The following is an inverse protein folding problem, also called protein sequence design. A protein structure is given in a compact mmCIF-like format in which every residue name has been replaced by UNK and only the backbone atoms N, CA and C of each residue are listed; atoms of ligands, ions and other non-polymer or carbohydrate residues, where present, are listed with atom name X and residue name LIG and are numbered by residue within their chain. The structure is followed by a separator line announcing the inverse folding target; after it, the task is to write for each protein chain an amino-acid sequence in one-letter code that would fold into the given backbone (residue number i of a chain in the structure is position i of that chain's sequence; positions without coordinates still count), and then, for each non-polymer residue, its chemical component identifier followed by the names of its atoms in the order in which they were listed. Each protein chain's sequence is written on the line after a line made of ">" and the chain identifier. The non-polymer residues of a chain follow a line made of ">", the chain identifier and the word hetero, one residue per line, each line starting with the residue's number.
data_IF_163495637933
#
_entry.id   IF_163495637933
#
_cell.length_a   1.000
_cell.length_b   1.000
_cell.length_c   1.000
_cell.angle_alpha   90.00
_cell.angle_beta   90.00
_cell.angle_gamma   90.00
#
_symmetry.space_group_name_H-M   'P 1'
#
loop_
_entity.id
_entity.type
_entity.pdbx_description
1 polymer ?
#
# COMPACT_ATOMS: atom_id res chain seq x y z
N UNK A 1 -0.62 -40.76 -20.73
CA UNK A 1 -0.94 -40.67 -19.24
C UNK A 1 0.20 -39.94 -18.79
N UNK A 2 0.34 -38.23 -18.89
CA UNK A 2 1.10 -37.44 -18.40
C UNK A 2 0.57 -37.37 -16.87
N UNK A 3 0.86 -38.03 -15.98
CA UNK A 3 0.99 -37.19 -14.65
C UNK A 3 1.52 -36.09 -14.37
N UNK A 4 0.81 -35.31 -14.27
CA UNK A 4 0.87 -34.14 -13.19
C UNK A 4 1.09 -34.32 -11.89
N UNK A 5 2.50 -34.44 -11.47
CA UNK A 5 3.35 -34.67 -10.34
C UNK A 5 3.14 -33.05 -9.51
N UNK A 6 2.04 -33.41 -8.94
CA UNK A 6 1.96 -32.13 -7.56
C UNK A 6 3.17 -31.70 -6.70
N UNK A 7 3.32 -30.45 -7.13
CA UNK A 7 5.14 -29.97 -6.21
C UNK A 7 4.52 -30.04 -5.03
N UNK A 8 4.93 -30.11 -3.82
CA UNK A 8 4.15 -29.79 -2.34
C UNK A 8 4.32 -28.55 -2.37
N UNK A 9 3.35 -28.02 -1.39
CA UNK A 9 3.13 -27.08 -1.48
C UNK A 9 3.99 -25.76 -0.61
N UNK A 10 4.66 -26.80 0.27
CA UNK A 10 6.30 -26.69 1.07
C UNK A 10 7.04 -26.09 -0.22
N UNK A 11 7.78 -26.66 -1.30
CA UNK A 11 8.54 -26.52 -2.26
C UNK A 11 8.48 -25.43 -3.15
N UNK A 12 6.96 -24.86 -3.41
CA UNK A 12 6.84 -23.44 -4.39
C UNK A 12 6.22 -22.50 -3.10
N UNK A 13 6.60 -22.50 -1.97
CA UNK A 13 6.68 -21.26 -0.77
C UNK A 13 8.12 -21.43 -0.45
N UNK A 14 9.04 -21.99 -0.73
CA UNK A 14 10.74 -21.97 -0.86
C UNK A 14 11.20 -21.23 -2.09
N UNK A 15 10.35 -21.78 -3.03
CA UNK A 15 11.21 -21.71 -4.55
C UNK A 15 10.55 -19.85 -4.43
N UNK A 16 9.50 -19.29 -3.99
CA UNK A 16 9.43 -18.27 -4.27
C UNK A 16 10.23 -17.16 -2.87
N UNK A 17 10.09 -17.86 -1.56
CA UNK A 17 10.93 -17.18 -0.67
C UNK A 17 12.70 -16.73 -1.30
N UNK A 18 13.23 -17.86 -2.28
CA UNK A 18 14.34 -17.81 -2.46
C UNK A 18 14.33 -16.45 -3.80
N UNK A 19 13.05 -16.23 -4.10
CA UNK A 19 12.81 -15.47 -5.89
C UNK A 19 12.47 -13.93 -5.08
N UNK A 20 12.32 -13.81 -4.06
CA UNK A 20 11.83 -11.98 -3.41
C UNK A 20 12.74 -11.40 -2.80
N UNK A 21 13.72 -12.04 -3.09
CA UNK A 21 15.21 -11.40 -1.95
C UNK A 21 16.20 -10.42 -3.21
N UNK A 22 15.09 -10.36 -4.40
CA UNK A 22 16.13 -9.35 -5.45
C UNK A 22 14.84 -8.11 -5.82
N UNK A 23 13.15 -7.97 -5.00
CA UNK A 23 12.69 -6.95 -5.18
C UNK A 23 12.33 -6.16 -3.89
N UNK A 24 12.90 -6.85 -2.69
CA UNK A 24 12.42 -5.85 -1.36
C UNK A 24 13.61 -4.85 -1.16
N UNK A 25 15.00 -5.33 -1.91
CA UNK A 25 16.06 -4.15 -1.31
C UNK A 25 15.73 -2.88 -1.94
N UNK A 26 15.61 -2.82 -2.34
CA UNK A 26 14.61 -0.91 -2.78
C UNK A 26 13.47 0.04 -2.59
N UNK A 27 13.00 -0.78 -1.51
CA UNK A 27 11.94 0.44 -0.69
C UNK A 27 11.97 0.15 1.10
N UNK A 28 12.88 -0.71 1.77
CA UNK A 28 13.01 -0.72 3.17
C UNK A 28 14.37 0.52 3.19
N UNK A 29 14.37 1.28 3.37
CA UNK A 29 15.31 2.26 4.36
C UNK A 29 14.34 3.57 4.74
N UNK A 30 14.46 2.92 5.80
CA UNK A 30 14.33 3.68 7.36
C UNK A 30 13.53 3.08 8.27
N UNK A 31 13.19 1.93 8.66
CA UNK A 31 13.39 2.39 10.62
C UNK A 31 14.41 1.82 11.32
N UNK A 32 15.13 2.91 11.88
CA UNK A 32 16.63 2.33 12.96
C UNK A 32 15.32 1.99 14.01
N UNK A 33 15.31 0.80 14.94
CA UNK A 33 15.51 0.36 15.92
C UNK A 33 16.37 -0.10 16.65
N UNK A 34 17.39 0.57 17.54
CA UNK A 34 18.24 0.61 18.17
C UNK A 34 17.82 0.02 19.80
N UNK A 35 18.22 -1.30 19.78
CA UNK A 35 18.52 -2.09 21.17
C UNK A 35 19.87 -2.44 20.96
N UNK A 36 20.62 -2.60 22.45
CA UNK A 36 21.58 -2.93 23.13
C UNK A 36 21.27 -3.78 24.53
N UNK A 37 21.18 -4.72 24.65
CA UNK A 37 22.21 -5.38 24.74
C UNK A 37 21.36 -7.30 24.78
N UNK A 38 22.36 -8.28 24.89
CA UNK A 38 23.84 -8.76 25.53
C UNK A 38 23.66 -10.09 24.80
N UNK A 39 24.85 -10.26 24.77
CA UNK A 39 25.66 -11.66 23.96
C UNK A 39 25.31 -12.71 24.83
N UNK A 40 24.92 -14.48 24.24
CA UNK A 40 25.08 -15.66 25.06
C UNK A 40 24.27 -16.13 23.84
N UNK A 41 24.86 -17.50 23.13
CA UNK A 41 24.24 -18.35 22.01
C UNK A 41 23.26 -19.22 22.01
N UNK A 42 22.85 -19.34 21.59
CA UNK A 42 21.52 -20.37 21.13
C UNK A 42 21.76 -20.32 19.52
N UNK A 43 22.01 -21.25 18.67
CA UNK A 43 21.39 -21.55 16.79
C UNK A 43 20.19 -21.57 17.24
N UNK A 44 19.56 -20.54 16.99
CA UNK A 44 17.78 -20.69 17.01
C UNK A 44 18.01 -20.40 15.08
N UNK A 45 17.54 -21.52 14.51
CA UNK A 45 16.71 -21.54 13.53
C UNK A 45 15.70 -20.76 13.22
N UNK A 46 16.41 -19.56 12.50
CA UNK A 46 15.84 -18.13 12.61
C UNK A 46 14.44 -18.77 11.23
N UNK A 47 13.73 -18.47 11.84
CA UNK A 47 12.36 -19.35 10.96
C UNK A 47 12.18 -17.96 10.66
N UNK A 48 12.22 -17.43 9.43
CA UNK A 48 11.49 -16.39 8.48
C UNK A 48 10.39 -16.04 8.97
N UNK A 49 10.13 -15.11 9.73
CA UNK A 49 8.54 -14.84 9.88
C UNK A 49 7.57 -14.08 9.12
N UNK A 50 6.95 -15.12 8.12
CA UNK A 50 5.94 -14.76 7.25
C UNK A 50 4.81 -14.17 7.57
N UNK A 51 4.58 -12.40 7.27
CA UNK A 51 3.65 -11.86 7.76
C UNK A 51 2.46 -12.71 7.35
N UNK A 52 0.85 -12.59 7.86
CA UNK A 52 0.08 -13.34 7.74
C UNK A 52 -0.74 -13.39 6.36
N UNK A 53 -0.90 -11.93 6.07
CA UNK A 53 -1.62 -11.39 4.82
C UNK A 53 -0.45 -11.97 3.62
N UNK A 54 0.30 -12.18 3.71
CA UNK A 54 1.28 -12.72 2.22
C UNK A 54 1.26 -14.57 2.76
N UNK A 55 1.08 -14.75 3.91
CA UNK A 55 0.73 -16.23 3.75
C UNK A 55 -0.49 -16.70 3.22
N UNK A 56 -1.62 -15.79 3.79
CA UNK A 56 -3.22 -16.10 2.95
C UNK A 56 -3.07 -15.31 1.63
N UNK A 57 -1.78 -14.20 0.87
CA UNK A 57 -1.85 -14.44 -0.52
C UNK A 57 -1.37 -15.31 -1.59
N UNK A 58 -0.44 -16.03 -1.13
CA UNK A 58 0.25 -16.91 -1.57
C UNK A 58 -0.76 -18.19 -1.64
N UNK A 59 -1.25 -18.44 -0.61
CA UNK A 59 -2.19 -20.03 -0.16
C UNK A 59 -3.17 -19.54 -1.60
N UNK A 60 -4.29 -18.33 -1.60
CA UNK A 60 -4.67 -18.16 -2.82
C UNK A 60 -4.79 -18.37 -3.61
N UNK A 61 -3.29 -17.80 -4.27
CA UNK A 61 -2.82 -17.40 -5.42
C UNK A 61 -2.21 -19.05 -5.78
N UNK A 62 -1.43 -19.54 -4.75
CA UNK A 62 -1.04 -21.15 -5.55
C UNK A 62 -2.02 -22.65 -5.37
N UNK A 63 -3.64 -22.42 -4.91
CA UNK A 63 -4.55 -22.97 -4.67
C UNK A 63 -5.42 -23.14 -6.07
N UNK A 64 -4.61 -24.09 -6.82
CA UNK A 64 -5.96 -23.99 -8.60
C UNK A 64 -6.96 -24.18 -8.38
N UNK A 65 -7.79 -24.94 -7.29
CA UNK A 65 -8.97 -24.96 -7.24
C UNK A 65 -9.61 -23.37 -6.39
N UNK A 66 -10.99 -22.95 -7.45
CA UNK A 66 -11.31 -21.64 -6.97
C UNK A 66 -12.26 -21.81 -5.62
N UNK A 67 -12.00 -21.48 -5.02
CA UNK A 67 -12.56 -21.48 -3.18
C UNK A 67 -13.24 -20.28 -3.29
N UNK A 68 -14.08 -19.33 -3.82
CA UNK A 68 -14.34 -17.98 -3.38
C UNK A 68 -15.09 -17.70 -2.36
N UNK A 69 -15.61 -18.61 -1.42
CA UNK A 69 -16.26 -18.35 0.06
C UNK A 69 -15.32 -18.11 0.65
N UNK A 70 -13.59 -18.68 0.38
CA UNK A 70 -12.90 -18.02 1.58
C UNK A 70 -12.18 -17.31 1.43
N UNK A 71 -11.88 -16.77 -0.06
CA UNK A 71 -11.60 -15.75 -0.44
C UNK A 71 -12.53 -14.29 -0.06
N UNK A 72 -13.22 -14.65 -0.49
CA UNK A 72 -14.18 -13.65 0.23
C UNK A 72 -13.88 -13.17 2.25
N UNK A 73 -13.84 -14.61 2.74
CA UNK A 73 -13.90 -14.30 4.48
C UNK A 73 -12.56 -13.83 4.58
N UNK A 74 -11.24 -14.26 4.12
CA UNK A 74 -9.82 -13.84 3.93
C UNK A 74 -10.08 -12.16 3.45
N UNK A 75 -10.51 -11.60 2.70
CA UNK A 75 -10.63 -10.38 1.86
C UNK A 75 -11.21 -9.50 3.18
N UNK A 76 -12.78 -9.76 3.81
CA UNK A 76 -13.51 -9.40 4.41
C UNK A 76 -12.44 -9.31 6.21
N UNK A 77 -12.02 -10.33 6.24
CA UNK A 77 -10.80 -10.35 7.70
C UNK A 77 -10.03 -9.61 7.46
N UNK A 78 -9.00 -9.14 6.40
CA UNK A 78 -7.89 -8.09 6.15
C UNK A 78 -8.32 -6.49 5.48
N UNK A 79 -10.26 -6.85 5.43
CA UNK A 79 -10.26 -5.26 5.39
C UNK A 79 -10.85 -4.34 6.52
N UNK A 80 -10.41 -5.14 7.50
CA UNK A 80 -10.69 -4.90 8.94
C UNK A 80 -8.98 -4.62 9.43
N UNK A 81 -8.67 -2.99 9.31
CA UNK A 81 -7.37 -2.61 10.17
C UNK A 81 -7.10 -3.44 11.50
N UNK A 82 -6.33 -3.84 11.89
CA UNK A 82 -5.90 -4.81 13.23
C UNK A 82 -5.57 -3.67 14.27
N UNK A 83 -5.24 -2.33 13.91
CA UNK A 83 -4.72 -0.98 14.92
C UNK A 83 -5.12 0.00 14.28
N UNK A 84 -5.30 0.70 14.72
CA UNK A 84 -5.56 2.41 14.65
C UNK A 84 -4.43 3.66 14.30
N UNK A 85 -2.95 2.53 14.25
CA UNK A 85 -2.07 3.58 14.15
C UNK A 85 -1.53 3.70 12.35
N UNK A 86 -2.87 3.21 11.68
CA UNK A 86 -3.03 3.47 10.06
C UNK A 86 -3.86 4.49 10.03
N UNK A 87 -4.68 4.98 10.66
CA UNK A 87 -5.57 6.11 11.00
C UNK A 87 -5.27 7.18 11.15
N UNK A 88 -3.95 7.16 12.76
CA UNK A 88 -3.27 8.20 13.34
C UNK A 88 -1.90 8.15 12.46
N UNK A 89 -1.92 7.79 11.58
CA UNK A 89 -0.59 8.06 10.64
C UNK A 89 -1.59 9.27 10.19
N UNK A 90 -2.91 9.04 9.15
CA UNK A 90 -3.88 9.93 8.24
C UNK A 90 -4.07 10.97 9.12
N UNK A 91 -4.06 11.19 10.17
CA UNK A 91 -4.65 12.16 11.21
C UNK A 91 -3.44 13.09 11.60
N UNK A 92 -2.17 12.39 11.92
CA UNK A 92 -1.00 13.26 11.97
C UNK A 92 -0.57 13.92 10.51
N UNK A 93 -0.70 13.54 9.43
CA UNK A 93 -0.26 14.10 8.09
C UNK A 93 -1.61 15.20 7.96
N UNK A 94 -2.44 14.53 7.98
CA UNK A 94 -3.35 15.54 7.94
C UNK A 94 -3.82 17.05 9.47
N UNK A 95 -3.07 16.92 10.27
CA UNK A 95 -2.55 18.22 11.34
C UNK A 95 -1.21 18.61 10.46
N UNK A 96 -0.73 18.10 9.91
CA UNK A 96 0.73 18.43 9.67
C UNK A 96 0.21 19.72 8.55
N UNK A 97 -0.89 19.08 7.28
CA UNK A 97 -1.03 19.93 5.89
C UNK A 97 -2.11 21.70 6.59
N UNK A 98 -3.09 21.01 7.68
CA UNK A 98 -3.32 21.96 8.60
C UNK A 98 -3.13 23.03 9.52
N UNK A 99 -2.21 22.73 10.12
CA UNK A 99 -1.39 23.31 10.84
C UNK A 99 -0.50 24.47 10.49
N UNK A 100 0.59 23.48 9.10
CA UNK A 100 1.55 24.94 8.72
C UNK A 100 0.94 26.21 8.56
N UNK A 101 1.43 26.83 9.69
CA UNK A 101 0.93 28.58 10.28
C UNK A 101 1.75 29.43 9.01
N UNK A 102 2.08 28.92 8.37
CA UNK A 102 2.71 29.88 6.70
C UNK A 102 2.23 29.63 5.66
N UNK A 103 1.87 28.18 5.47
CA UNK A 103 0.90 27.87 4.19
C UNK A 103 -0.40 26.66 4.32
N UNK A 104 -1.30 27.12 5.81
CA UNK A 104 -2.09 26.46 5.93
C UNK A 104 -3.78 25.89 4.40
N UNK A 105 -3.72 25.00 4.24
CA UNK A 105 -4.23 24.58 3.39
C UNK A 105 -5.82 24.70 3.27
N UNK A 106 -6.74 24.49 2.59
CA UNK A 106 -7.97 24.84 2.52
C UNK A 106 -8.45 22.85 2.99
N UNK A 107 -9.50 22.50 3.57
CA UNK A 107 -10.35 21.36 4.01
C UNK A 107 -9.93 20.45 3.06
N UNK A 108 -10.55 21.13 1.59
CA UNK A 108 -10.66 20.32 0.48
C UNK A 108 -9.64 19.77 -0.43
N UNK A 109 -8.34 21.16 0.25
CA UNK A 109 -7.45 20.75 -0.33
C UNK A 109 -6.32 19.66 0.35
N UNK A 110 -6.54 19.86 1.78
CA UNK A 110 -5.72 18.43 2.30
C UNK A 110 -6.87 17.40 1.90
N UNK A 111 -8.16 17.45 1.63
CA UNK A 111 -8.60 15.99 1.55
C UNK A 111 -8.15 15.25 0.27
N UNK A 112 -8.01 16.01 -0.72
CA UNK A 112 -7.78 15.70 -1.90
C UNK A 112 -6.31 14.99 -2.10
N UNK A 113 -5.32 16.12 -1.58
CA UNK A 113 -3.97 15.74 -1.30
C UNK A 113 -4.09 14.26 -0.53
N UNK A 114 -4.56 14.13 0.27
CA UNK A 114 -4.22 12.82 1.39
C UNK A 114 -5.00 11.50 0.46
N UNK A 115 -6.06 11.69 -0.10
CA UNK A 115 -6.52 11.00 -1.31
C UNK A 115 -5.50 10.58 -2.38
N UNK A 116 -4.79 11.48 -3.21
CA UNK A 116 -3.48 11.34 -4.35
C UNK A 116 -2.63 10.39 -3.62
N UNK A 117 -1.94 11.07 -2.19
CA UNK A 117 -0.92 10.55 -1.94
C UNK A 117 -1.34 9.33 -0.92
N UNK A 118 -2.27 8.64 -0.55
CA UNK A 118 -2.61 7.19 0.02
C UNK A 118 -3.05 5.88 -0.87
N UNK A 119 -3.93 6.85 -1.99
CA UNK A 119 -4.20 5.66 -2.93
C UNK A 119 -3.54 5.59 -4.20
N UNK A 120 -1.88 6.21 -4.25
CA UNK A 120 -1.37 6.52 -5.55
C UNK A 120 0.24 5.84 -4.74
N UNK A 121 0.73 4.83 -5.59
CA UNK A 121 1.85 4.46 -5.24
C UNK A 121 2.71 4.98 -6.29
N UNK A 122 2.49 5.90 -6.95
CA UNK A 122 3.05 6.00 -7.98
C UNK A 122 4.34 7.52 -7.43
N UNK A 123 5.25 7.37 -7.70
CA UNK A 123 6.39 9.09 -7.41
C UNK A 123 5.91 10.20 -8.14
N UNK A 124 6.23 11.36 -7.36
CA UNK A 124 5.79 12.45 -8.38
C UNK A 124 6.20 12.70 -9.69
N UNK A 125 7.06 11.95 -10.09
CA UNK A 125 7.78 12.18 -11.58
C UNK A 125 7.09 11.18 -12.39
N UNK A 126 6.47 9.75 -11.82
CA UNK A 126 5.64 9.10 -12.71
C UNK A 126 4.22 9.33 -12.46
N UNK A 127 3.44 9.86 -11.95
CA UNK A 127 2.41 10.83 -11.48
C UNK A 127 2.55 11.60 -12.37
N UNK A 128 3.27 12.49 -12.70
CA UNK A 128 3.43 13.86 -13.74
C UNK A 128 3.06 13.56 -14.70
N UNK A 129 4.00 12.04 -15.47
CA UNK A 129 4.33 11.79 -16.59
C UNK A 129 2.84 10.69 -16.99
N UNK A 130 2.06 10.23 -16.08
CA UNK A 130 0.91 9.70 -15.99
C UNK A 130 -0.53 10.44 -16.12
N UNK A 131 -0.04 11.72 -15.84
CA UNK A 131 -0.91 12.98 -15.88
C UNK A 131 -0.69 13.97 -17.46
N UNK A 132 0.52 13.26 -18.16
CA UNK A 132 0.70 14.14 -19.11
C UNK A 132 0.62 13.06 -20.10
N UNK A 133 -0.01 11.46 -19.87
CA UNK A 133 -0.27 10.77 -20.59
C UNK A 133 -1.96 11.32 -21.13
N UNK A 134 -2.44 11.37 -19.89
CA UNK A 134 -3.49 11.39 -20.40
C UNK A 134 -4.59 12.38 -20.76
N UNK A 135 -4.80 12.73 -22.15
CA UNK A 135 -5.39 13.90 -22.14
C UNK A 135 -6.84 14.42 -21.93
N UNK A 136 -7.78 13.20 -21.50
CA UNK A 136 -8.77 13.76 -20.91
C UNK A 136 -9.14 14.37 -19.77
N UNK A 137 -7.80 13.79 -18.53
CA UNK A 137 -8.08 14.49 -17.22
C UNK A 137 -6.73 15.34 -17.44
N UNK A 138 -6.33 15.81 -18.33
CA UNK A 138 -5.48 17.43 -18.91
C UNK A 138 -6.66 18.03 -18.86
N UNK A 139 -7.63 17.43 -19.88
CA UNK A 139 -8.66 18.31 -20.42
C UNK A 139 -9.56 19.08 -18.85
N UNK A 140 -9.78 18.04 -18.38
CA UNK A 140 -10.67 18.40 -17.01
C UNK A 140 -9.88 19.12 -16.10
N UNK A 141 -8.59 19.25 -15.93
CA UNK A 141 -8.17 20.01 -15.01
C UNK A 141 -7.46 21.48 -15.72
N UNK A 142 -7.35 21.37 -16.94
CA UNK A 142 -7.66 22.72 -17.40
C UNK A 142 -8.75 23.50 -17.85
N UNK A 143 -9.71 22.74 -17.28
CA UNK A 143 -11.41 22.69 -17.88
C UNK A 143 -11.92 24.17 -16.54
N UNK A 144 -12.26 25.41 -16.82
CA UNK A 144 -12.72 26.21 -15.75
C UNK A 144 -13.81 25.81 -15.37
N UNK A 145 -14.39 24.12 -15.54
CA UNK A 145 -15.95 23.84 -14.66
C UNK A 145 -15.61 23.59 -13.62
N UNK A 146 -14.24 23.53 -13.12
CA UNK A 146 -13.51 23.82 -11.58
C UNK A 146 -14.24 24.95 -10.71
N UNK A 147 -14.25 26.49 -11.67
CA UNK A 147 -14.47 27.49 -10.82
C UNK A 147 -16.13 28.04 -11.22
N UNK A 148 -17.02 26.69 -11.46
CA UNK A 148 -18.61 27.49 -11.60
C UNK A 148 -18.86 27.96 -10.09
N UNK A 149 -18.50 27.64 -8.97
CA UNK A 149 -19.26 28.16 -8.13
C UNK A 149 -19.05 29.86 -7.85
N UNK A 150 -17.80 30.50 -8.76
CA UNK A 150 -17.81 32.05 -8.49
C UNK A 150 -18.24 32.52 -9.33
N UNK A 151 -19.72 32.07 -10.43
CA UNK A 151 -20.65 32.65 -10.93
C UNK A 151 -21.49 33.30 -10.45
N UNK A 152 -22.03 33.54 -8.89
CA UNK A 152 -22.79 33.75 -7.98
C UNK A 152 -22.85 35.52 -7.44
N UNK A 153 -22.18 35.95 -8.00
CA UNK A 153 -22.40 37.06 -7.70
C UNK A 153 -23.47 37.82 -7.33
N UNK A 154 -23.53 38.23 -6.30
CA UNK A 154 -25.02 38.78 -5.93
C UNK A 154 -25.36 39.98 -6.67
N UNK A 155 -26.56 40.10 -6.90
CA UNK A 155 -27.28 41.36 -7.71
C UNK A 155 -27.88 42.76 -6.49
#
# INVERSE_FOLDING_TARGET
>A
MIQKKEVPLLDQIQFFLSNEGQEEIRNSSTTSIHQSESDEEDEEEQTKVIRSDQLWAMLLAVNATPTPNMKKLICFLYSIPASNAHVESIFSDMKHLLSDSRNRMSVDLVSAELQIRRNSSLSCTDMHQYLLSDKELLGAISSNNKYAFKKQRVQ
#
